data_IF_193482009300
#
_entry.id   IF_193482009300
#
_cell.length_a   1.000
_cell.length_b   1.000
_cell.length_c   1.000
_cell.angle_alpha   90.00
_cell.angle_beta   90.00
_cell.angle_gamma   90.00
#
_symmetry.space_group_name_H-M   'P 1'
#
loop_
_entity.id
_entity.type
_entity.pdbx_description
1 polymer ?
#
# COMPACT_ATOMS: atom_id res chain seq x y z
N UNK A 1 -20.39 13.61 -9.88
CA UNK A 1 -19.76 12.15 -9.86
C UNK A 1 -20.81 11.89 -9.26
N UNK A 2 -21.23 10.41 -9.52
CA UNK A 2 -21.82 9.29 -7.92
C UNK A 2 -20.94 9.44 -6.77
N UNK A 3 -21.03 9.90 -5.60
CA UNK A 3 -20.08 9.32 -4.86
C UNK A 3 -19.96 7.87 -4.44
N UNK A 4 -18.78 7.59 -4.36
CA UNK A 4 -18.33 6.08 -4.27
C UNK A 4 -19.34 5.48 -2.84
N UNK A 5 -20.45 4.35 -3.71
CA UNK A 5 -20.75 3.56 -2.68
C UNK A 5 -19.81 2.89 -1.42
N UNK A 6 -20.30 3.20 -0.35
CA UNK A 6 -19.90 2.30 0.53
C UNK A 6 -19.81 1.46 0.73
N UNK A 7 -18.71 0.01 1.19
CA UNK A 7 -18.36 -1.02 1.00
C UNK A 7 -18.93 -1.72 2.25
N UNK A 8 -19.70 -2.40 2.85
CA UNK A 8 -19.78 -2.89 4.39
C UNK A 8 -19.62 -4.45 4.13
N UNK A 9 -18.90 -4.75 4.71
CA UNK A 9 -18.86 -6.76 5.24
C UNK A 9 -19.36 -7.37 6.24
N UNK A 10 -20.19 -7.70 6.44
CA UNK A 10 -21.14 -8.19 7.33
C UNK A 10 -20.88 -9.61 8.07
N UNK A 11 -20.80 -10.23 8.95
CA UNK A 11 -20.58 -10.97 9.52
C UNK A 11 -21.63 -11.62 10.72
N UNK A 12 -22.47 -12.54 10.33
CA UNK A 12 -23.84 -13.01 10.90
C UNK A 12 -24.32 -13.59 10.39
N UNK A 13 -24.62 -14.93 11.54
CA UNK A 13 -25.01 -16.52 11.53
C UNK A 13 -26.32 -16.35 11.05
N UNK A 14 -26.72 -15.44 12.02
CA UNK A 14 -28.62 -15.68 11.95
C UNK A 14 -29.30 -14.64 10.54
N UNK A 15 -29.97 -15.58 9.89
CA UNK A 15 -30.31 -15.15 8.21
C UNK A 15 -31.32 -14.00 8.64
N UNK A 16 -32.20 -13.46 9.54
CA UNK A 16 -33.31 -13.08 9.84
C UNK A 16 -32.44 -11.51 9.95
N UNK A 17 -31.54 -11.18 10.85
CA UNK A 17 -30.56 -10.31 11.00
C UNK A 17 -29.96 -9.72 9.79
N UNK A 18 -29.22 -10.75 9.18
CA UNK A 18 -28.29 -10.70 8.37
C UNK A 18 -29.36 -10.13 7.20
N UNK A 19 -30.11 -10.44 6.84
CA UNK A 19 -31.22 -9.77 5.48
C UNK A 19 -32.05 -8.46 6.25
N UNK A 20 -31.93 -8.13 7.43
CA UNK A 20 -32.70 -7.05 7.88
C UNK A 20 -30.73 -5.87 8.06
N UNK A 21 -30.17 -6.02 8.07
CA UNK A 21 -29.08 -5.48 8.74
C UNK A 21 -28.34 -5.11 6.54
N UNK A 22 -28.31 -5.88 6.11
CA UNK A 22 -28.50 -6.16 4.18
C UNK A 22 -29.25 -4.87 3.85
N UNK A 23 -30.65 -5.24 3.88
CA UNK A 23 -31.36 -4.16 3.51
C UNK A 23 -31.38 -3.06 4.03
N UNK A 24 -31.33 -2.69 5.24
CA UNK A 24 -31.76 -1.11 5.65
C UNK A 24 -30.43 -0.36 4.83
N UNK A 25 -28.92 -1.08 5.04
CA UNK A 25 -27.73 -0.50 4.56
C UNK A 25 -27.92 -0.46 3.14
N UNK A 26 -28.27 -1.10 1.87
CA UNK A 26 -28.68 -0.81 0.73
C UNK A 26 -29.72 0.11 0.15
N UNK A 27 -30.76 0.29 1.42
CA UNK A 27 -31.93 0.74 0.88
C UNK A 27 -31.82 2.49 1.22
N UNK A 28 -31.66 2.58 2.34
CA UNK A 28 -30.72 3.47 2.93
C UNK A 28 -29.33 4.41 2.90
N UNK A 29 -28.85 3.74 2.80
CA UNK A 29 -27.11 4.22 2.26
C UNK A 29 -26.67 4.21 1.02
N UNK A 30 -27.11 2.82 0.52
CA UNK A 30 -26.97 2.66 -0.85
C UNK A 30 -25.61 1.91 -0.77
N UNK A 31 -25.13 1.59 0.32
CA UNK A 31 -24.18 0.65 0.22
C UNK A 31 -23.93 -0.73 -0.68
N UNK A 32 -22.57 -0.98 -0.87
CA UNK A 32 -22.30 -2.33 -1.63
C UNK A 32 -22.40 -3.38 0.12
N UNK A 33 -22.89 -4.68 -0.15
CA UNK A 33 -22.82 -5.37 1.05
C UNK A 33 -22.48 -6.51 0.55
N UNK A 34 -21.62 -6.90 1.31
CA UNK A 34 -21.36 -8.73 1.28
C UNK A 34 -21.27 -9.29 3.17
N UNK A 35 -22.10 -10.49 2.91
CA UNK A 35 -22.55 -11.21 3.73
C UNK A 35 -21.95 -13.00 4.15
N UNK A 36 -20.97 -12.87 5.73
CA UNK A 36 -20.40 -14.14 5.91
C UNK A 36 -21.31 -14.78 6.85
N UNK A 37 -21.31 -15.80 6.84
CA UNK A 37 -22.47 -16.58 7.86
C UNK A 37 -21.09 -17.02 9.06
N UNK A 38 -19.61 -16.99 8.55
CA UNK A 38 -18.56 -17.83 9.22
C UNK A 38 -17.75 -16.96 9.60
N UNK A 39 -16.86 -16.49 10.96
CA UNK A 39 -15.66 -16.12 10.90
C UNK A 39 -14.00 -16.19 9.82
N UNK A 40 -14.76 -17.67 9.76
CA UNK A 40 -13.56 -18.18 9.15
C UNK A 40 -12.91 -17.83 7.70
N UNK A 41 -14.06 -17.42 7.27
CA UNK A 41 -13.96 -17.03 5.51
C UNK A 41 -13.21 -15.10 5.84
N UNK A 42 -13.23 -14.88 6.74
CA UNK A 42 -13.57 -13.59 6.87
C UNK A 42 -11.85 -12.70 6.64
N UNK A 43 -10.96 -13.20 6.46
CA UNK A 43 -9.32 -13.12 6.37
C UNK A 43 -9.52 -12.88 4.93
N UNK A 44 -9.28 -13.96 4.33
CA UNK A 44 -10.13 -13.97 2.25
C UNK A 44 -10.59 -12.82 1.90
N UNK A 45 -12.37 -12.78 2.66
CA UNK A 45 -13.00 -11.95 2.14
C UNK A 45 -12.97 -10.32 2.22
N UNK A 46 -11.89 -10.26 3.35
CA UNK A 46 -12.01 -8.65 4.07
C UNK A 46 -10.69 -8.01 2.76
N UNK A 47 -9.79 -8.95 2.62
CA UNK A 47 -9.30 -8.55 1.06
C UNK A 47 -9.22 -8.64 0.02
N UNK A 48 -10.56 -9.32 -0.54
CA UNK A 48 -11.22 -9.54 -2.17
C UNK A 48 -12.14 -8.23 -2.00
N UNK A 49 -12.89 -8.20 -1.14
CA UNK A 49 -14.07 -7.47 -0.90
C UNK A 49 -13.51 -5.88 -0.04
N UNK A 50 -12.54 -5.61 0.26
CA UNK A 50 -11.61 -4.69 0.32
C UNK A 50 -12.93 -3.42 1.44
N UNK A 51 -13.31 -3.86 2.12
CA UNK A 51 -14.73 -3.01 2.59
C UNK A 51 -14.40 -1.74 3.17
N UNK A 52 -14.94 -0.80 3.52
CA UNK A 52 -15.06 0.73 3.84
C UNK A 52 -14.80 0.35 5.57
N UNK A 53 -16.14 -0.99 6.31
CA UNK A 53 -16.41 -1.22 7.16
C UNK A 53 -16.63 -2.69 7.54
N UNK A 54 -16.59 -3.20 8.76
CA UNK A 54 -17.05 -4.42 9.19
C UNK A 54 -18.02 -4.53 10.48
N UNK A 55 -18.99 -4.97 10.24
CA UNK A 55 -20.12 -5.51 11.53
C UNK A 55 -19.94 -6.96 11.67
N UNK A 56 -19.49 -7.00 12.73
CA UNK A 56 -19.31 -8.90 13.25
C UNK A 56 -20.35 -9.18 14.56
N UNK A 57 -20.94 -10.08 14.87
CA UNK A 57 -21.68 -10.64 15.57
C UNK A 57 -20.52 -10.96 16.68
N UNK A 58 -20.71 -10.83 18.22
CA UNK A 58 -19.86 -11.42 19.02
C UNK A 58 -19.94 -13.01 19.00
N UNK A 59 -20.99 -13.35 18.73
CA UNK A 59 -20.96 -15.13 18.81
C UNK A 59 -21.73 -15.51 18.07
N UNK A 60 -20.41 -16.07 17.21
CA UNK A 60 -20.69 -16.74 15.97
C UNK A 60 -20.26 -18.34 16.33
N UNK A 61 -20.86 -19.00 15.05
CA UNK A 61 -21.04 -20.70 15.48
C UNK A 61 -19.44 -21.15 14.98
N UNK A 62 -18.46 -21.64 16.48
CA UNK A 62 -16.99 -21.87 16.12
C UNK A 62 -16.12 -20.91 15.96
N UNK A 63 -16.52 -19.46 16.52
CA UNK A 63 -15.47 -18.76 16.71
C UNK A 63 -15.95 -17.29 17.45
N UNK A 64 -14.89 -16.04 18.20
CA UNK A 64 -15.80 -15.64 18.76
C UNK A 64 -15.55 -14.42 17.75
N UNK A 65 -16.40 -12.74 17.67
CA UNK A 65 -16.57 -11.89 16.98
C UNK A 65 -15.21 -11.10 17.02
N UNK A 66 -14.69 -11.22 18.59
CA UNK A 66 -14.20 -10.64 18.94
C UNK A 66 -12.29 -11.04 18.53
N UNK A 67 -12.36 -12.00 18.38
CA UNK A 67 -11.04 -12.91 17.62
C UNK A 67 -10.64 -12.30 16.04
N UNK A 68 -12.03 -12.47 15.57
CA UNK A 68 -11.93 -11.79 14.48
C UNK A 68 -11.36 -10.09 14.31
N UNK A 69 -12.48 -9.43 15.25
CA UNK A 69 -11.64 -8.23 15.60
C UNK A 69 -10.33 -8.43 15.69
N UNK A 70 -9.13 -9.12 16.59
CA UNK A 70 -8.09 -9.66 16.79
C UNK A 70 -7.00 -9.75 15.76
N UNK A 71 -7.67 -10.27 14.81
CA UNK A 71 -6.98 -10.77 13.27
C UNK A 71 -7.30 -9.60 12.54
N UNK A 72 -8.17 -8.74 12.59
CA UNK A 72 -8.30 -7.84 11.58
C UNK A 72 -7.41 -6.27 11.98
N UNK A 73 -6.97 -6.33 13.18
CA UNK A 73 -6.39 -5.18 13.54
C UNK A 73 -4.64 -5.82 13.23
N UNK A 74 -4.71 -6.72 12.86
CA UNK A 74 -3.06 -6.63 13.02
C UNK A 74 -2.91 -7.15 11.41
N UNK A 75 -3.86 -7.02 10.40
CA UNK A 75 -4.00 -7.07 9.29
C UNK A 75 -4.48 -5.75 8.60
N UNK A 76 -5.30 -4.52 9.04
CA UNK A 76 -5.98 -3.60 8.10
C UNK A 76 -6.35 -2.63 9.98
N UNK A 77 -5.09 -2.32 10.33
CA UNK A 77 -5.15 -1.36 11.56
C UNK A 77 -6.38 -0.25 11.62
N UNK A 78 -6.49 0.13 10.34
CA UNK A 78 -7.57 1.45 10.43
C UNK A 78 -8.62 1.22 9.75
N UNK A 79 -8.72 -0.04 9.50
CA UNK A 79 -10.43 -0.83 9.34
C UNK A 79 -11.51 -0.33 10.25
N UNK A 80 -12.67 0.23 10.16
CA UNK A 80 -13.60 0.80 10.93
C UNK A 80 -14.24 -1.22 11.32
N UNK A 81 -14.47 -1.35 12.51
CA UNK A 81 -14.93 -2.57 13.18
C UNK A 81 -16.27 -2.19 14.03
N UNK A 82 -17.17 -2.73 13.89
CA UNK A 82 -18.58 -2.22 14.33
C UNK A 82 -18.58 -3.51 14.91
N UNK A 83 -19.19 -3.93 16.28
CA UNK A 83 -19.31 -5.28 17.22
C UNK A 83 -20.32 -5.36 17.78
N UNK A 84 -21.70 -6.29 17.37
CA UNK A 84 -22.68 -6.15 17.09
C UNK A 84 -23.27 -7.31 18.68
N UNK A 85 -24.01 -7.14 19.42
CA UNK A 85 -24.35 -8.39 20.55
C UNK A 85 -25.71 -8.23 21.34
N UNK A 86 -26.08 -9.66 21.69
CA UNK A 86 -27.57 -10.05 22.14
C UNK A 86 -27.45 -9.45 23.47
N UNK A 87 -26.25 -9.62 24.53
CA UNK A 87 -26.66 -9.54 26.02
C UNK A 87 -26.01 -8.42 26.61
N UNK A 88 -26.16 -7.77 27.16
CA UNK A 88 -25.70 -6.45 28.54
C UNK A 88 -25.03 -7.08 29.46
N UNK A 89 -24.36 -8.44 30.07
CA UNK A 89 -23.73 -9.33 30.57
C UNK A 89 -22.46 -8.88 30.03
N UNK A 90 -22.17 -9.37 28.90
CA UNK A 90 -20.95 -9.24 28.28
C UNK A 90 -20.18 -7.87 28.66
N UNK A 91 -20.79 -7.22 29.29
CA UNK A 91 -19.95 -5.69 29.62
C UNK A 91 -19.33 -5.58 30.06
N UNK A 92 -18.99 -6.39 31.22
CA UNK A 92 -17.47 -6.79 32.05
C UNK A 92 -16.22 -7.13 30.95
N UNK A 93 -16.44 -8.31 30.48
CA UNK A 93 -16.13 -8.69 29.19
C UNK A 93 -15.54 -7.57 28.27
N UNK A 94 -16.22 -6.64 28.22
CA UNK A 94 -16.41 -6.15 26.72
C UNK A 94 -15.48 -4.83 27.08
N UNK A 95 -16.07 -4.47 28.23
CA UNK A 95 -15.14 -3.32 28.79
C UNK A 95 -13.68 -3.65 28.95
N UNK A 96 -12.90 -4.69 29.16
CA UNK A 96 -11.89 -5.37 28.71
C UNK A 96 -11.17 -5.61 27.52
N UNK A 97 -11.77 -5.43 26.87
CA UNK A 97 -11.57 -5.89 25.21
C UNK A 97 -11.75 -4.68 24.15
N UNK A 98 -12.74 -3.58 25.02
CA UNK A 98 -12.83 -2.31 24.12
C UNK A 98 -11.87 -1.19 23.21
N UNK A 99 -10.36 -1.79 23.85
CA UNK A 99 -9.71 -0.72 23.15
C UNK A 99 -9.02 -1.18 21.75
N UNK A 100 -10.29 -1.94 20.75
CA UNK A 100 -9.95 -2.88 20.08
C UNK A 100 -10.87 -2.23 18.55
N UNK A 101 -12.11 -1.67 19.06
CA UNK A 101 -13.07 -1.85 18.43
C UNK A 101 -13.56 -0.52 18.02
N UNK A 102 -14.08 -0.14 16.79
CA UNK A 102 -14.31 1.28 16.88
C UNK A 102 -15.79 1.36 17.65
N UNK A 103 -16.90 0.65 17.71
CA UNK A 103 -17.92 0.84 18.20
C UNK A 103 -18.55 -0.48 18.60
N UNK A 104 -19.86 -0.13 19.31
CA UNK A 104 -20.19 -1.38 19.79
C UNK A 104 -21.76 -1.39 19.26
N UNK A 105 -22.52 -2.17 18.83
CA UNK A 105 -24.64 -2.54 18.88
C UNK A 105 -25.14 -3.28 19.54
N UNK A 106 -25.73 -3.21 20.70
CA UNK A 106 -26.83 -3.63 21.04
C UNK A 106 -27.82 -4.22 19.83
N UNK A 107 -28.33 -5.33 19.73
CA UNK A 107 -29.34 -6.27 18.98
C UNK A 107 -30.36 -6.04 20.35
N UNK A 108 -31.89 -5.48 19.85
CA UNK A 108 -31.95 -5.22 18.11
C UNK A 108 -31.40 -4.05 18.19
N UNK A 109 -30.96 -3.96 16.90
CA UNK A 109 -30.13 -2.40 16.29
C UNK A 109 -31.49 -1.85 15.55
N UNK A 110 -31.83 -0.63 16.13
CA UNK A 110 -33.13 0.16 15.00
C UNK A 110 -32.26 1.07 13.73
N UNK A 111 -33.00 0.50 12.86
CA UNK A 111 -32.06 1.34 11.57
C UNK A 111 -31.56 2.30 11.15
N UNK A 112 -32.24 3.08 12.17
CA UNK A 112 -31.55 4.85 11.89
C UNK A 112 -30.26 4.95 12.81
N UNK A 113 -29.83 3.79 13.58
CA UNK A 113 -28.58 3.73 14.59
C UNK A 113 -27.70 3.10 13.51
N UNK A 114 -27.97 2.31 13.03
CA UNK A 114 -26.87 0.84 11.84
C UNK A 114 -26.46 2.10 10.97
N UNK A 115 -27.29 3.08 9.99
CA UNK A 115 -27.15 3.77 9.32
C UNK A 115 -26.19 5.33 9.64
N UNK A 116 -26.81 5.66 10.84
CA UNK A 116 -26.01 6.60 11.37
C UNK A 116 -24.62 6.25 11.73
N UNK A 117 -24.54 5.19 12.27
CA UNK A 117 -23.08 4.67 13.10
C UNK A 117 -22.34 4.32 11.68
N UNK A 118 -22.65 3.84 10.41
CA UNK A 118 -21.73 3.22 9.46
C UNK A 118 -21.38 4.00 8.98
N UNK A 119 -21.95 5.66 9.09
CA UNK A 119 -22.06 6.54 8.11
C UNK A 119 -20.64 7.27 8.69
N UNK A 120 -21.08 7.56 9.92
CA UNK A 120 -20.11 8.22 10.78
C UNK A 120 -18.70 7.97 10.55
N UNK A 121 -18.33 6.72 11.03
CA UNK A 121 -17.38 5.45 11.08
C UNK A 121 -16.61 5.43 9.86
N UNK A 122 -17.01 5.47 8.90
CA UNK A 122 -16.91 5.14 7.29
C UNK A 122 -16.45 6.78 6.74
N UNK A 123 -16.92 8.02 6.88
CA UNK A 123 -16.62 8.91 6.91
C UNK A 123 -15.31 9.34 7.67
N UNK A 124 -15.29 9.00 9.13
CA UNK A 124 -14.00 9.22 10.40
C UNK A 124 -13.06 8.76 9.43
N UNK A 125 -13.09 7.79 9.16
CA UNK A 125 -11.93 6.75 8.04
C UNK A 125 -11.58 7.36 7.16
N UNK A 126 -12.37 7.10 6.48
CA UNK A 126 -12.03 8.13 5.05
C UNK A 126 -11.44 9.47 5.31
N UNK A 127 -11.90 10.51 6.34
CA UNK A 127 -11.05 11.77 6.16
C UNK A 127 -9.71 11.49 7.41
N UNK A 128 -9.94 10.85 8.09
CA UNK A 128 -8.34 10.33 8.57
C UNK A 128 -7.58 9.95 7.65
N UNK A 129 -7.67 9.06 6.69
CA UNK A 129 -6.95 8.41 5.49
C UNK A 129 -6.66 9.97 4.55
N UNK A 130 -7.59 11.23 4.62
CA UNK A 130 -7.60 11.94 3.73
C UNK A 130 -6.14 13.19 4.38
N UNK A 131 -6.69 12.84 5.86
CA UNK A 131 -5.70 13.82 6.72
C UNK A 131 -4.18 13.29 6.94
N UNK A 132 -3.93 12.03 6.45
CA UNK A 132 -2.87 11.31 6.01
C UNK A 132 -2.25 12.05 5.01
N UNK A 133 -0.88 12.78 4.81
CA UNK A 133 0.22 13.28 3.57
C UNK A 133 -0.20 12.57 2.45
N UNK A 134 -0.19 13.08 1.66
CA UNK A 134 -0.59 11.84 0.50
C UNK A 134 0.66 11.63 -0.02
N UNK A 135 1.39 10.90 -0.38
CA UNK A 135 2.32 10.30 -0.65
C UNK A 135 2.31 10.50 -2.15
N UNK A 136 3.98 11.32 -2.62
CA UNK A 136 4.40 11.15 -3.89
C UNK A 136 5.22 10.47 -4.18
N UNK A 137 4.89 9.55 -5.02
CA UNK A 137 5.64 7.98 -5.52
C UNK A 137 6.28 8.49 -6.94
N UNK A 138 7.39 8.32 -6.63
CA UNK A 138 8.55 8.20 -7.75
C UNK A 138 9.03 6.39 -8.06
N UNK A 139 8.23 5.72 -8.84
CA UNK A 139 9.19 4.43 -9.47
C UNK A 139 9.83 4.77 -10.41
N UNK A 140 11.38 3.81 -10.47
CA UNK A 140 11.92 4.25 -11.60
C UNK A 140 12.08 3.29 -12.05
N UNK A 141 12.77 2.35 -13.33
CA UNK A 141 12.73 1.80 -14.31
C UNK A 141 14.00 1.89 -15.28
N UNK A 142 15.14 1.01 -15.55
CA UNK A 142 15.87 0.74 -16.02
C UNK A 142 15.17 0.86 -17.93
N UNK A 143 14.11 -0.08 -18.17
CA UNK A 143 13.23 -0.30 -19.11
C UNK A 143 11.99 -0.30 -19.07
N UNK A 144 10.97 -0.17 -19.85
CA UNK A 144 9.52 -0.40 -20.11
C UNK A 144 9.61 -1.99 -19.18
N UNK A 145 8.29 -2.14 -18.27
CA UNK A 145 8.00 -3.40 -17.75
C UNK A 145 8.63 -3.31 -16.04
N UNK A 146 9.70 -2.60 -16.00
CA UNK A 146 10.73 -3.29 -14.85
C UNK A 146 9.56 -2.58 -13.45
N UNK A 147 9.13 -1.53 -13.57
CA UNK A 147 8.11 -1.22 -12.43
C UNK A 147 7.12 -1.67 -12.38
N UNK A 148 6.50 -2.05 -12.97
CA UNK A 148 5.34 -2.99 -13.14
C UNK A 148 5.36 -4.27 -12.58
N UNK A 149 6.34 -4.79 -13.30
CA UNK A 149 6.61 -6.52 -12.68
C UNK A 149 7.36 -6.23 -10.96
N UNK A 150 7.88 -5.31 -10.89
CA UNK A 150 8.47 -5.12 -9.34
C UNK A 150 7.69 -4.34 -8.69
N UNK A 151 6.82 -3.60 -8.78
CA UNK A 151 5.95 -2.99 -8.08
C UNK A 151 4.39 -2.53 -8.09
N UNK A 152 4.30 -2.96 -9.75
CA UNK A 152 2.49 -2.73 -10.22
C UNK A 152 1.37 -3.02 -9.00
N UNK A 153 1.81 -3.88 -8.13
CA UNK A 153 0.56 -4.17 -7.09
C UNK A 153 0.35 -3.13 -5.98
N UNK A 154 1.93 -2.32 -5.81
CA UNK A 154 2.61 -1.78 -4.89
C UNK A 154 1.71 0.01 -5.37
N UNK A 155 1.91 0.18 -6.68
CA UNK A 155 1.55 1.33 -7.91
C UNK A 155 -0.14 1.66 -7.10
N UNK A 156 -0.46 0.23 -7.63
CA UNK A 156 -2.14 0.51 -8.06
C UNK A 156 -2.52 0.55 -6.35
N UNK A 157 -2.04 0.32 -5.12
CA UNK A 157 -2.53 0.23 -4.05
C UNK A 157 -2.33 2.10 -3.56
N UNK A 158 -0.98 2.42 -4.34
CA UNK A 158 -1.00 4.05 -4.09
C UNK A 158 -2.07 4.64 -4.96
N UNK A 159 -2.48 4.42 -5.71
CA UNK A 159 -3.51 5.14 -6.66
C UNK A 159 -4.72 4.94 -5.81
N UNK A 160 -5.23 3.82 -5.66
CA UNK A 160 -6.28 3.97 -4.77
C UNK A 160 -6.30 4.68 -3.49
N UNK A 161 -4.92 4.88 -2.81
CA UNK A 161 -4.74 5.44 -1.86
C UNK A 161 -4.82 7.16 -1.50
N UNK A 162 -5.22 7.34 -3.19
CA UNK A 162 -4.68 8.96 -3.59
C UNK A 162 -3.67 9.57 -4.34
N UNK A 163 -2.69 8.83 -3.39
CA UNK A 163 -1.18 9.13 -3.81
C UNK A 163 -0.78 9.64 -5.38
N UNK A 164 0.01 10.50 -5.59
CA UNK A 164 0.06 10.89 -6.77
C UNK A 164 1.67 10.02 -7.64
N UNK A 165 1.35 9.28 -8.47
CA UNK A 165 2.77 8.34 -8.82
C UNK A 165 2.96 9.18 -10.61
N UNK A 166 4.27 9.14 -9.98
CA UNK A 166 5.43 9.13 -11.42
C UNK A 166 6.15 7.66 -11.38
N UNK A 167 5.97 7.51 -13.07
CA UNK A 167 6.91 6.69 -13.69
C UNK A 167 8.00 7.05 -14.43
N UNK A 168 9.41 6.75 -13.84
CA UNK A 168 10.52 7.19 -14.77
C UNK A 168 11.13 6.03 -15.41
N UNK A 169 11.38 5.79 -17.01
CA UNK A 169 11.62 4.79 -17.33
C UNK A 169 12.89 5.47 -18.49
N UNK A 170 14.41 5.01 -18.18
CA UNK A 170 15.35 5.53 -18.68
C UNK A 170 15.82 5.43 -19.99
N UNK A 171 15.51 4.02 -20.52
CA UNK A 171 15.57 3.72 -21.57
C UNK A 171 14.13 3.17 -22.88
N UNK A 172 14.11 3.48 -23.76
CA UNK A 172 13.11 2.93 -24.98
C UNK A 172 12.79 1.51 -24.76
N UNK A 173 13.75 1.09 -24.63
CA UNK A 173 13.94 -0.62 -24.00
C UNK A 173 14.67 -1.05 -26.26
N UNK A 174 14.67 -0.52 -26.75
CA UNK A 174 15.30 -0.68 -28.47
C UNK A 174 15.81 -1.90 -28.79
N UNK A 175 15.96 -2.86 -27.61
CA UNK A 175 17.19 -4.02 -28.00
C UNK A 175 16.24 -5.28 -27.95
N UNK A 176 15.33 -5.03 -27.10
CA UNK A 176 14.05 -5.89 -26.39
C UNK A 176 12.85 -6.13 -27.68
N UNK A 177 12.94 -5.04 -28.59
CA UNK A 177 11.06 -5.11 -29.43
C UNK A 177 11.30 -3.75 -30.17
N UNK A 178 10.08 -3.27 -30.51
CA UNK A 178 10.23 -1.94 -31.87
C UNK A 178 9.72 -1.13 -30.58
N UNK A 179 10.84 0.00 -30.52
CA UNK A 179 10.56 1.04 -29.04
C UNK A 179 9.55 1.75 -29.69
N UNK A 180 9.18 2.25 -30.53
CA UNK A 180 7.53 2.69 -30.82
C UNK A 180 6.33 2.25 -30.15
N UNK A 181 6.21 0.80 -30.34
CA UNK A 181 5.20 -0.38 -29.62
C UNK A 181 5.80 -0.04 -28.13
N UNK A 182 6.93 -0.06 -27.58
CA UNK A 182 7.07 -0.46 -26.24
C UNK A 182 6.75 0.83 -25.55
N UNK A 183 6.70 2.36 -26.40
CA UNK A 183 6.57 3.34 -25.52
C UNK A 183 4.92 3.37 -25.73
N UNK A 184 4.11 3.16 -26.20
CA UNK A 184 2.87 2.84 -26.43
C UNK A 184 2.58 2.21 -25.06
N UNK A 185 3.30 0.98 -25.27
CA UNK A 185 2.71 0.00 -23.89
C UNK A 185 2.96 0.59 -22.43
N UNK A 186 4.48 1.53 -22.36
CA UNK A 186 4.29 2.30 -21.17
C UNK A 186 3.58 3.18 -20.74
N UNK A 187 3.25 3.97 -21.69
CA UNK A 187 2.01 5.32 -21.76
C UNK A 187 0.47 4.37 -21.30
N UNK A 188 0.20 3.03 -22.11
CA UNK A 188 -0.84 3.06 -21.43
C UNK A 188 -1.04 2.38 -20.23
N UNK A 189 -0.17 1.40 -19.41
CA UNK A 189 0.24 1.22 -18.11
C UNK A 189 0.58 2.70 -17.32
N UNK A 190 0.69 3.35 -17.79
CA UNK A 190 1.05 4.83 -16.74
C UNK A 190 -0.68 5.34 -16.97
N UNK A 191 -1.16 4.97 -17.95
CA UNK A 191 -2.86 5.79 -18.09
C UNK A 191 -3.35 5.11 -17.15
N UNK A 192 -3.38 3.19 -16.94
CA UNK A 192 -4.01 2.60 -15.82
C UNK A 192 -3.97 2.74 -14.63
N UNK A 193 -2.22 3.37 -14.52
CA UNK A 193 -2.13 4.19 -12.89
C UNK A 193 -2.84 5.15 -12.69
N UNK A 194 -3.12 6.17 -13.73
CA UNK A 194 -3.59 7.48 -13.63
C UNK A 194 -2.15 8.39 -12.66
N UNK A 195 -1.17 7.64 -13.52
CA UNK A 195 0.28 8.03 -13.33
C UNK A 195 1.04 9.15 -14.14
N UNK A 196 1.95 9.49 -13.98
CA UNK A 196 2.57 10.28 -15.26
C UNK A 196 3.80 9.28 -15.69
N UNK A 197 4.12 9.52 -16.69
CA UNK A 197 5.20 8.92 -17.19
C UNK A 197 6.45 10.00 -17.55
N UNK A 198 7.41 9.71 -17.47
CA UNK A 198 8.63 10.13 -18.00
C UNK A 198 9.28 9.20 -18.48
N UNK A 199 9.59 9.04 -20.04
CA UNK A 199 10.14 8.23 -20.92
C UNK A 199 11.33 8.74 -21.54
N UNK A 200 12.54 8.52 -20.90
CA UNK A 200 13.64 8.66 -21.41
C UNK A 200 14.21 7.82 -22.66
N UNK A 201 15.63 8.11 -23.36
CA UNK A 201 15.94 7.45 -24.30
C UNK A 201 17.38 7.21 -24.27
N UNK A 202 18.01 6.70 -23.05
CA UNK A 202 19.42 6.33 -22.80
C UNK A 202 19.30 5.10 -23.23
N UNK A 203 20.76 4.96 -24.09
CA UNK A 203 21.29 3.68 -24.88
C UNK A 203 20.98 2.09 -24.14
N UNK A 204 19.82 1.68 -24.49
CA UNK A 204 19.61 0.23 -23.89
C UNK A 204 20.60 -0.60 -23.80
N UNK A 205 20.82 -1.41 -22.76
CA UNK A 205 21.91 -2.18 -22.48
C UNK A 205 23.43 -1.29 -22.07
N UNK A 206 23.23 -0.06 -22.01
CA UNK A 206 24.32 0.84 -22.04
C UNK A 206 24.43 1.80 -20.90
N UNK A 207 23.06 2.07 -20.48
CA UNK A 207 22.46 2.98 -18.91
C UNK A 207 23.92 3.20 -17.85
N UNK A 208 24.46 4.54 -18.09
CA UNK A 208 25.66 4.77 -16.82
C UNK A 208 25.25 5.18 -15.85
N UNK A 209 26.10 4.96 -15.02
CA UNK A 209 25.54 4.98 -13.71
C UNK A 209 26.12 5.91 -12.64
N UNK A 210 26.25 7.14 -13.50
CA UNK A 210 26.66 8.66 -13.16
C UNK A 210 26.00 9.19 -14.26
N UNK A 211 26.46 10.60 -14.74
CA UNK A 211 25.63 11.31 -16.18
C UNK A 211 25.83 10.72 -17.31
N UNK A 212 24.66 11.13 -17.78
CA UNK A 212 23.81 11.91 -17.36
C UNK A 212 21.99 11.09 -16.59
N UNK A 213 22.24 10.00 -16.56
CA UNK A 213 21.35 8.99 -15.29
C UNK A 213 21.68 9.98 -14.09
N UNK A 214 22.28 10.31 -13.55
CA UNK A 214 21.93 11.23 -12.33
C UNK A 214 21.24 12.82 -12.31
N UNK A 215 21.63 13.37 -13.57
CA UNK A 215 21.47 14.00 -13.79
C UNK A 215 19.75 14.52 -13.91
N UNK A 216 19.39 13.17 -14.71
CA UNK A 216 17.84 12.80 -15.26
C UNK A 216 17.22 12.81 -14.01
N UNK A 217 17.34 11.66 -13.40
CA UNK A 217 16.77 11.39 -12.02
C UNK A 217 16.10 12.45 -11.00
N UNK A 218 17.60 13.10 -11.10
CA UNK A 218 17.93 14.68 -9.87
C UNK A 218 16.65 15.76 -10.81
N UNK A 219 16.36 16.09 -11.94
CA UNK A 219 15.66 16.77 -13.03
C UNK A 219 13.99 15.89 -12.05
N UNK A 220 13.55 14.71 -12.40
CA UNK A 220 12.70 14.40 -12.51
C UNK A 220 11.92 14.13 -10.79
N UNK A 221 13.21 14.45 -9.79
CA UNK A 221 12.76 14.61 -8.23
C UNK A 221 12.73 16.37 -8.21
N UNK A 222 13.62 16.97 -8.82
CA UNK A 222 13.19 18.55 -7.98
C UNK A 222 11.93 18.59 -8.86
N UNK A 223 11.12 17.76 -9.98
CA UNK A 223 10.05 18.39 -10.66
C UNK A 223 9.05 17.94 -10.04
N UNK A 224 8.87 16.71 -9.18
CA UNK A 224 7.89 15.52 -8.74
C UNK A 224 7.99 15.89 -7.01
N UNK A 225 9.04 16.41 -6.69
CA UNK A 225 9.24 16.36 -5.07
C UNK A 225 8.97 15.22 -4.16
N UNK A 226 9.47 13.96 -4.75
CA UNK A 226 8.95 12.93 -4.01
C UNK A 226 8.81 12.28 -2.64
N UNK A 227 7.74 11.88 -2.67
CA UNK A 227 8.22 11.52 -0.67
C UNK A 227 9.08 10.05 -0.70
N UNK A 228 8.70 9.25 -1.53
CA UNK A 228 9.20 8.02 -1.88
C UNK A 228 9.56 7.96 -2.91
N UNK A 229 10.56 6.68 -2.74
CA UNK A 229 11.42 6.48 -4.36
C UNK A 229 11.44 4.83 -4.23
N UNK A 230 10.93 4.26 -5.49
CA UNK A 230 11.23 2.83 -5.79
C UNK A 230 12.14 2.83 -7.15
N UNK A 231 12.80 1.74 -7.42
CA UNK A 231 13.44 1.59 -7.92
C UNK A 231 14.47 -0.07 -8.44
N UNK A 232 15.53 -0.18 -8.86
CA UNK A 232 15.72 -1.50 -8.81
C UNK A 232 17.00 -1.53 -7.47
N UNK A 233 16.96 -3.32 -7.14
CA UNK A 233 18.26 -3.39 -5.86
C UNK A 233 19.44 -3.81 -6.74
N UNK A 234 20.67 -3.65 -5.99
CA UNK A 234 21.90 -3.57 -6.31
C UNK A 234 22.27 -5.02 -6.65
N UNK A 235 21.52 -6.01 -5.91
CA UNK A 235 21.57 -7.55 -6.20
C UNK A 235 20.95 -8.02 -7.31
N UNK A 236 21.02 -7.55 -8.72
CA UNK A 236 20.08 -7.75 -9.72
C UNK A 236 21.25 -8.28 -10.44
N UNK A 237 20.84 -8.96 -11.76
CA UNK A 237 21.98 -9.45 -12.74
C UNK A 237 22.50 -8.72 -14.41
N UNK A 238 21.35 -7.76 -14.31
CA UNK A 238 21.36 -6.83 -15.36
C UNK A 238 22.52 -5.79 -14.88
N UNK A 239 22.79 -5.16 -15.57
CA UNK A 239 24.33 -4.06 -15.53
C UNK A 239 22.94 -2.85 -15.67
N UNK A 240 22.20 -2.42 -16.72
CA UNK A 240 21.28 -1.35 -16.37
C UNK A 240 20.37 -0.94 -15.11
N UNK A 241 19.93 -2.35 -14.30
CA UNK A 241 19.17 -2.13 -13.28
C UNK A 241 20.61 -1.99 -12.16
N UNK A 242 21.41 -2.81 -11.98
CA UNK A 242 22.64 -2.08 -11.22
C UNK A 242 23.24 -0.55 -11.22
N UNK A 243 23.23 0.03 -12.34
CA UNK A 243 23.68 1.73 -12.76
C UNK A 243 22.35 2.41 -12.52
N UNK A 244 20.99 1.90 -12.79
CA UNK A 244 19.77 3.04 -12.52
C UNK A 244 20.05 2.97 -10.92
N UNK A 245 19.88 1.67 -10.22
CA UNK A 245 20.13 1.87 -8.49
C UNK A 245 21.44 2.72 -8.28
N UNK A 246 22.74 2.72 -8.69
CA UNK A 246 23.13 3.50 -8.10
C UNK A 246 23.00 4.53 -8.20
N UNK A 247 22.90 5.21 -9.55
CA UNK A 247 22.33 6.81 -10.18
C UNK A 247 20.77 6.80 -8.88
N UNK A 248 19.75 6.39 -8.62
CA UNK A 248 18.77 6.62 -7.97
C UNK A 248 19.45 7.19 -6.30
N UNK A 249 20.63 5.95 -6.04
CA UNK A 249 20.91 6.58 -4.63
C UNK A 249 21.50 7.60 -4.74
N UNK A 250 22.56 8.32 -5.14
CA UNK A 250 23.40 9.84 -5.47
C UNK A 250 22.20 10.53 -5.50
N UNK A 251 21.03 10.60 -6.81
CA UNK A 251 19.70 11.47 -6.85
C UNK A 251 18.59 11.94 -5.69
N UNK A 252 18.58 10.44 -5.14
CA UNK A 252 17.25 10.60 -4.37
C UNK A 252 18.37 11.32 -2.70
N UNK A 253 19.21 11.61 -2.63
CA UNK A 253 19.37 12.26 -1.32
C UNK A 253 18.80 12.56 -0.18
N UNK A 254 17.65 13.17 -0.31
CA UNK A 254 16.45 13.80 0.34
C UNK A 254 15.72 13.60 -0.08
N UNK A 255 15.36 12.81 -0.53
CA UNK A 255 13.81 11.63 -0.57
C UNK A 255 13.70 11.13 1.00
N UNK A 256 12.48 11.32 1.56
CA UNK A 256 12.90 10.60 3.39
C UNK A 256 12.68 8.66 3.43
N UNK A 257 11.65 8.09 1.82
CA UNK A 257 11.81 7.09 1.48
C UNK A 257 12.73 6.39 0.26
N UNK A 258 13.39 4.95 0.24
CA UNK A 258 14.16 4.51 -1.07
C UNK A 258 13.82 3.24 -0.61
N UNK A 259 13.28 2.88 -1.28
CA UNK A 259 13.31 1.01 -1.47
C UNK A 259 13.62 0.18 -2.48
N UNK A 260 14.24 -0.35 -2.96
CA UNK A 260 14.17 -1.43 -3.65
C UNK A 260 13.29 -2.73 -4.55
N UNK A 261 13.04 -2.56 -5.38
CA UNK A 261 11.93 -4.32 -5.79
C UNK A 261 12.90 -4.89 -6.69
N UNK A 262 12.15 -6.00 -6.28
CA UNK A 262 12.48 -7.12 -6.73
C UNK A 262 12.26 -7.49 -8.96
N UNK A 263 13.11 -7.45 -9.12
CA UNK A 263 12.83 -8.02 -11.11
C UNK A 263 13.40 -8.94 -11.21
N UNK A 264 13.02 -9.26 -12.33
CA UNK A 264 13.14 -11.48 -12.70
C UNK A 264 14.73 -11.36 -12.59
N UNK A 265 15.66 -10.52 -13.07
CA UNK A 265 17.32 -10.92 -12.66
C UNK A 265 17.64 -10.66 -11.64
N UNK A 266 17.38 -10.26 -10.64
CA UNK A 266 17.06 -9.74 -8.90
C UNK A 266 17.93 -11.48 -9.00
N UNK A 267 18.62 -11.62 -8.00
CA UNK A 267 20.43 -12.46 -7.51
C UNK A 267 19.23 -12.61 -6.14
N UNK A 268 20.07 -14.34 -6.12
CA UNK A 268 19.86 -14.88 -4.14
C UNK A 268 19.87 -14.11 -3.32
N UNK A 269 21.06 -12.46 -3.35
CA UNK A 269 21.10 -12.13 -2.87
C UNK A 269 19.91 -10.96 -1.89
N UNK A 270 19.10 -10.95 -3.17
CA UNK A 270 18.19 -10.05 -2.96
C UNK A 270 17.31 -10.52 -1.60
N UNK A 271 17.44 -9.35 -0.35
CA UNK A 271 16.89 -9.54 1.24
C UNK A 271 16.56 -8.56 1.52
N UNK A 272 14.70 -8.92 0.71
CA UNK A 272 13.92 -7.61 1.06
C UNK A 272 13.25 -7.68 2.39
N UNK A 273 13.17 -6.64 3.09
CA UNK A 273 12.59 -6.34 4.84
C UNK A 273 11.12 -5.77 5.16
N UNK A 274 10.76 -5.57 3.58
CA UNK A 274 9.29 -5.06 3.91
C UNK A 274 8.66 -5.84 2.84
N UNK A 275 7.28 -6.29 3.25
CA UNK A 275 6.57 -6.71 2.51
C UNK A 275 5.70 -6.01 2.03
N UNK A 276 4.88 -5.49 1.19
CA UNK A 276 3.89 -4.55 0.39
C UNK A 276 2.55 -5.89 0.23
N UNK A 277 1.76 -5.71 1.15
CA UNK A 277 -0.02 -6.74 0.77
C UNK A 277 -0.63 -6.15 -0.29
N UNK A 278 -0.36 -6.44 -1.80
CA UNK A 278 -0.84 -6.39 -2.91
C UNK A 278 -2.79 -7.04 -3.19
N UNK A 279 -3.08 -7.67 -1.84
CA UNK A 279 -4.58 -8.38 -2.22
C UNK A 279 -5.70 -7.60 -2.68
N UNK A 280 -6.10 -7.41 -3.45
CA UNK A 280 -7.37 -6.73 -3.98
C UNK A 280 -6.67 -5.88 -4.93
N UNK A 281 -5.52 -5.86 -5.65
CA UNK A 281 -4.64 -4.98 -6.90
C UNK A 281 -4.07 -6.58 -7.20
N UNK A 282 -3.92 -7.50 -7.41
CA UNK A 282 -3.51 -8.36 -8.33
C UNK A 282 -3.75 -8.51 -9.88
N UNK A 283 -5.27 -8.51 -10.05
CA UNK A 283 -5.99 -7.99 -11.04
C UNK A 283 -5.71 -6.34 -12.18
N UNK A 284 -5.09 -5.43 -11.06
CA UNK A 284 -4.44 -4.28 -11.76
C UNK A 284 -2.87 -4.89 -11.86
N UNK A 285 -2.31 -5.40 -11.22
CA UNK A 285 -0.95 -5.63 -11.76
C UNK A 285 -1.13 -6.70 -12.96
N UNK A 286 -1.63 -7.93 -12.81
CA UNK A 286 -1.64 -8.40 -14.16
C UNK A 286 -2.38 -7.53 -15.67
N UNK A 287 -3.02 -6.79 -15.38
CA UNK A 287 -3.44 -5.74 -16.62
C UNK A 287 -1.94 -5.18 -16.71
N UNK A 288 -1.69 -4.25 -15.94
CA UNK A 288 -0.78 -3.76 -16.34
C UNK A 288 0.63 -4.10 -17.08
N UNK A 289 0.82 -5.31 -16.90
CA UNK A 289 1.48 -6.67 -17.26
C UNK A 289 1.22 -6.65 -18.69
N UNK A 290 -0.29 -7.17 -19.20
CA UNK A 290 -0.56 -7.30 -19.99
C UNK A 290 -0.38 -6.53 -21.25
N UNK A 291 -0.27 -4.99 -20.93
CA UNK A 291 0.05 -3.87 -21.63
C UNK A 291 1.43 -3.73 -22.30
N UNK A 292 2.51 -4.54 -21.64
CA UNK A 292 3.63 -5.20 -22.53
C UNK A 292 3.28 -6.23 -23.51
N UNK A 293 2.36 -6.96 -24.08
CA UNK A 293 2.61 -7.74 -24.93
C UNK A 293 3.22 -8.10 -25.99
N UNK A 294 3.87 -6.98 -26.32
CA UNK A 294 4.98 -7.45 -27.31
C UNK A 294 6.35 -8.21 -26.76
N UNK A 295 6.05 -8.74 -25.25
CA UNK A 295 7.11 -9.72 -24.59
C UNK A 295 6.34 -10.12 -23.91
N UNK A 296 5.31 -10.48 -23.60
CA UNK A 296 4.45 -11.57 -22.66
C UNK A 296 4.74 -12.81 -23.66
N UNK A 297 4.16 -13.15 -25.35
CA UNK A 297 5.16 -14.19 -25.60
C UNK A 297 6.65 -14.62 -25.59
N UNK A 298 7.22 -13.89 -25.46
CA UNK A 298 8.86 -13.63 -25.54
C UNK A 298 9.22 -14.46 -24.31
N UNK A 299 8.63 -13.88 -23.20
CA UNK A 299 8.96 -14.17 -21.74
C UNK A 299 8.35 -14.92 -20.34
N UNK A 300 8.43 -16.03 -20.49
CA UNK A 300 8.36 -16.70 -19.51
C UNK A 300 7.98 -15.87 -17.85
N UNK A 301 8.45 -15.29 -17.07
CA UNK A 301 8.49 -14.22 -16.21
C UNK A 301 7.57 -13.38 -16.12
N UNK A 302 6.76 -13.07 -17.28
CA UNK A 302 5.53 -11.79 -17.28
C UNK A 302 3.95 -13.02 -17.17
N UNK A 303 4.26 -14.44 -17.40
CA UNK A 303 3.05 -14.92 -17.01
C UNK A 303 2.55 -15.09 -16.18
N UNK A 304 0.99 -14.66 -15.71
CA UNK A 304 0.39 -14.71 -14.64
C UNK A 304 0.13 -15.31 -13.97
N UNK A 305 0.72 -16.64 -14.13
CA UNK A 305 0.84 -17.70 -12.79
C UNK A 305 2.43 -17.79 -11.83
N UNK A 306 3.35 -17.08 -12.79
CA UNK A 306 4.76 -16.89 -12.42
C UNK A 306 4.59 -15.61 -11.74
N UNK A 307 4.01 -14.54 -12.34
CA UNK A 307 4.19 -13.09 -11.09
C UNK A 307 3.34 -13.41 -9.91
N UNK A 308 1.69 -14.50 -10.09
CA UNK A 308 0.70 -14.36 -8.80
C UNK A 308 2.13 -15.46 -8.00
N UNK A 309 2.85 -16.54 -8.22
CA UNK A 309 3.47 -17.71 -7.75
C UNK A 309 4.34 -16.59 -6.93
N UNK A 310 5.19 -15.84 -7.46
CA UNK A 310 6.33 -14.72 -6.74
C UNK A 310 5.60 -14.39 -5.51
N UNK A 311 4.44 -13.70 -6.01
CA UNK A 311 3.95 -12.81 -4.78
C UNK A 311 3.23 -13.47 -3.81
N UNK A 312 2.73 -14.83 -4.09
CA UNK A 312 2.62 -15.53 -2.88
C UNK A 312 3.51 -16.30 -2.11
N UNK A 313 4.86 -16.32 -2.69
CA UNK A 313 5.89 -16.89 -2.37
C UNK A 313 6.12 -15.87 -0.66
N UNK A 314 5.98 -14.52 -1.09
CA UNK A 314 6.63 -13.51 -0.53
C UNK A 314 5.46 -13.32 0.63
N UNK A 315 4.57 -13.43 0.22
CA UNK A 315 3.05 -13.39 1.23
C UNK A 315 3.55 -14.04 2.60
N UNK A 316 4.36 -15.16 2.93
CA UNK A 316 5.08 -15.89 3.95
C UNK A 316 5.30 -14.97 4.97
N UNK A 317 5.82 -13.57 4.68
CA UNK A 317 6.23 -13.20 5.37
C UNK A 317 5.66 -11.86 5.99
N UNK A 318 4.45 -11.54 5.21
CA UNK A 318 3.23 -10.43 5.35
C UNK A 318 2.05 -11.06 6.17
N UNK A 319 1.45 -10.70 5.78
CA UNK A 319 -0.12 -10.66 6.63
C UNK A 319 -1.08 -11.08 5.74
N UNK A 320 -0.84 -10.63 4.12
CA UNK A 320 -1.67 -10.99 3.04
C UNK A 320 -1.38 -12.72 2.14
N UNK A 321 -2.49 -12.42 1.17
CA UNK A 321 -2.60 -13.53 0.21
C UNK A 321 -1.85 -13.68 -1.02
N UNK A 322 -0.96 -12.31 -1.38
CA UNK A 322 -0.04 -11.55 -1.73
C UNK A 322 1.05 -10.87 -1.41
N UNK A 323 2.25 -10.16 -1.66
CA UNK A 323 3.10 -9.16 -1.58
C UNK A 323 4.05 -9.69 -2.29
N UNK A 324 4.39 -7.89 -2.43
CA UNK A 324 5.60 -6.80 -3.29
C UNK A 324 6.53 -7.44 -2.25
N UNK A 325 8.04 -7.67 -2.56
CA UNK A 325 9.00 -7.69 -1.59
C UNK A 325 9.82 -6.86 -1.86
N UNK A 326 10.07 -5.82 -0.50
CA UNK A 326 10.67 -4.53 -1.06
C UNK A 326 12.27 -4.69 0.26
N UNK A 327 13.06 -4.42 -0.59
CA UNK A 327 14.51 -4.08 0.23
C UNK A 327 14.26 -2.72 0.53
N UNK A 328 14.57 -2.29 1.82
CA UNK A 328 14.66 -0.67 2.06
C UNK A 328 15.56 -0.30 1.92
N UNK A 329 16.05 0.79 1.82
CA UNK A 329 17.58 1.21 1.73
C UNK A 329 17.47 2.56 2.70
N UNK A 330 16.29 3.17 2.64
CA UNK A 330 16.13 4.48 3.82
C UNK A 330 14.66 4.70 3.83
N UNK A 331 14.52 4.80 5.26
CA UNK A 331 13.01 4.84 5.97
C UNK A 331 13.19 6.10 6.90
N UNK A 332 13.13 7.32 6.65
CA UNK A 332 13.09 8.36 7.65
C UNK A 332 11.97 9.03 8.11
N UNK A 333 11.36 8.71 9.10
CA UNK A 333 10.23 9.43 9.76
C UNK A 333 10.20 10.08 10.35
N UNK A 334 9.60 11.23 10.52
CA UNK A 334 10.10 12.56 11.54
C UNK A 334 8.88 12.31 12.13
N UNK A 335 9.49 12.00 13.30
CA UNK A 335 8.72 11.96 15.28
C UNK A 335 8.69 13.76 15.20
N UNK A 336 6.73 13.77 14.51
CA UNK A 336 6.28 15.06 15.35
C UNK A 336 5.10 14.92 15.94
N UNK A 337 5.64 15.24 17.08
CA UNK A 337 4.92 15.23 18.31
C UNK A 337 3.64 16.21 17.90
N UNK A 338 2.33 15.89 17.79
CA UNK A 338 1.34 16.87 17.87
C UNK A 338 1.43 17.71 19.30
N UNK A 339 2.17 18.73 19.29
CA UNK A 339 2.35 20.03 20.31
C UNK A 339 0.22 20.27 20.31
N UNK A 340 0.12 20.22 21.48
CA UNK A 340 -1.11 20.20 21.91
C UNK A 340 -0.61 21.94 22.46
N UNK A 341 -1.94 22.80 21.92
CA UNK A 341 -1.39 24.03 22.26
C UNK A 341 -1.58 24.66 24.17
N UNK A 342 -0.28 25.49 24.05
CA UNK A 342 0.26 25.51 25.60
C UNK A 342 1.37 26.10 25.45
N UNK A 343 1.27 27.25 25.74
CA UNK A 343 2.42 28.21 25.99
C UNK A 343 3.99 27.77 26.28
N UNK A 344 5.25 28.58 25.47
CA UNK A 344 6.49 27.96 25.96
C UNK A 344 6.94 29.21 27.04
N UNK A 345 7.92 28.39 27.99
CA UNK A 345 8.74 28.53 28.70
C UNK A 345 10.10 28.19 28.17
N UNK A 346 10.57 29.29 27.85
CA UNK A 346 12.33 29.11 26.76
C UNK A 346 12.98 28.51 28.23
N UNK A 347 13.87 27.37 28.20
CA UNK A 347 15.35 27.07 29.12
C UNK A 347 15.94 27.28 28.27
N UNK A 348 16.79 28.30 28.28
CA UNK A 348 18.23 27.85 27.84
C UNK A 348 19.46 27.11 28.20
N UNK A 349 19.64 26.19 27.31
CA UNK A 349 20.44 25.38 27.42
C UNK A 349 21.76 25.87 27.86
N UNK A 350 22.33 25.61 29.31
CA UNK A 350 23.64 26.24 29.95
C UNK A 350 24.69 25.17 29.26
N UNK A 351 25.44 25.61 28.00
CA UNK A 351 26.78 24.96 27.70
C UNK A 351 27.36 24.83 28.60
N UNK A 352 27.96 23.67 28.55
CA UNK A 352 29.42 23.03 29.47
C UNK A 352 30.40 23.38 28.24
N UNK A 353 31.66 24.34 28.53
CA UNK A 353 32.62 24.21 27.99
C UNK A 353 33.77 24.17 29.43
N UNK A 354 34.74 23.02 28.36
CA UNK A 354 36.05 23.30 28.62
C UNK A 354 36.83 22.94 30.09
N UNK A 355 36.95 21.41 30.05
CA UNK A 355 38.52 20.90 30.72
C UNK A 355 39.41 20.64 29.41
N UNK A 356 40.41 20.90 29.41
CA UNK A 356 41.91 20.66 28.77
C UNK A 356 42.64 21.70 28.57
N UNK A 357 43.69 21.95 29.13
CA UNK A 357 44.88 22.83 28.86
C UNK A 357 45.92 22.59 30.05
N UNK A 358 46.64 21.66 30.73
CA UNK A 358 48.23 21.61 30.92
C UNK A 358 48.89 20.79 30.48
N UNK A 359 49.93 20.38 30.09
CA UNK A 359 51.22 21.27 30.28
C UNK A 359 52.19 21.70 28.96
N UNK A 360 52.91 22.26 28.36
CA UNK A 360 54.50 22.73 28.29
C UNK A 360 54.96 23.50 29.26
N UNK A 361 55.97 22.32 30.12
CA UNK A 361 57.23 23.06 30.57
C UNK A 361 58.12 22.03 30.62
#
# INVERSE_FOLDING_TARGET
>A
MPEASYRILIIEDDGDVAEFLETVLRRRLGCEVRVLRDAVAVLMNVNDFNPDLVLTDVELPGANGLEVLGSLREIKPDLPVVVMTAHASVEYAVRALRDRADEFLQKPIPGALLVGTVQRLVEAARAKRARSPRRRVLAIGAHPDDVEIGVGGTLAAHAAAGDSIVILTLSRGGRGGDAADRQHESLASAESLGARLFLEDLTDTAIPNNDPTVGIIERVIAETDPTIVYTHSRNDRHQDHRAVHEATLVASRRVASVACYQSPSSTIDFRPTRFVTIDGFTDMKLDLLARFASQADIRDYLAPDFVLSAARYWSRFGTGTYSEPLEVIRDASSITAERGDGEFATVHNLGTTETEKKNRA
#
